data_IF_022000300679
#
_entry.id   IF_022000300679
#
_cell.length_a   1.000
_cell.length_b   1.000
_cell.length_c   1.000
_cell.angle_alpha   90.00
_cell.angle_beta   90.00
_cell.angle_gamma   90.00
#
_symmetry.space_group_name_H-M   'P 1'
#
loop_
_entity.id
_entity.type
_entity.pdbx_description
1 polymer ?
#
# COMPACT_ATOMS: atom_id res chain seq x y z
N UNK A 1 68.09 -9.46 -43.16
CA UNK A 1 68.35 -9.45 -41.38
C UNK A 1 66.65 -8.58 -41.15
N UNK A 2 65.89 -9.51 -40.90
CA UNK A 2 65.74 -9.69 -39.03
C UNK A 2 65.26 -8.51 -38.33
N UNK A 3 64.48 -8.54 -37.50
CA UNK A 3 63.18 -9.50 -36.87
C UNK A 3 62.09 -9.17 -36.02
N UNK A 4 60.86 -9.64 -36.18
CA UNK A 4 59.99 -9.63 -35.21
C UNK A 4 59.06 -8.94 -34.62
N UNK A 5 57.94 -8.78 -34.55
CA UNK A 5 56.59 -8.20 -33.01
C UNK A 5 57.17 -8.16 -31.81
N UNK A 6 56.16 -7.85 -30.98
CA UNK A 6 54.72 -8.53 -31.05
C UNK A 6 53.74 -7.46 -30.65
N UNK A 7 52.72 -7.86 -30.59
CA UNK A 7 51.08 -7.89 -29.77
C UNK A 7 50.89 -6.77 -28.54
N UNK A 8 49.32 -6.50 -28.61
CA UNK A 8 48.51 -6.30 -27.62
C UNK A 8 47.26 -5.70 -28.21
N UNK A 9 46.25 -6.67 -28.55
CA UNK A 9 44.96 -7.38 -27.80
C UNK A 9 44.38 -6.14 -26.55
N UNK A 10 43.46 -5.96 -27.13
CA UNK A 10 42.54 -5.36 -26.40
C UNK A 10 41.52 -6.07 -26.24
N UNK A 11 41.44 -6.15 -24.93
CA UNK A 11 40.36 -7.30 -24.05
C UNK A 11 39.29 -6.80 -23.98
N UNK A 12 38.14 -7.35 -24.85
CA UNK A 12 36.71 -7.29 -24.68
C UNK A 12 36.43 -8.07 -23.42
N UNK A 13 35.50 -7.03 -22.58
CA UNK A 13 35.15 -7.60 -21.20
C UNK A 13 33.74 -8.38 -21.44
N UNK A 14 33.76 -9.48 -22.30
CA UNK A 14 32.40 -10.40 -21.95
C UNK A 14 32.19 -10.84 -20.65
N UNK A 15 31.31 -9.95 -20.29
CA UNK A 15 30.53 -10.62 -18.91
C UNK A 15 29.92 -11.59 -19.04
N UNK A 16 30.85 -13.16 -18.75
CA UNK A 16 29.70 -14.28 -18.75
C UNK A 16 28.73 -14.05 -17.41
N UNK A 17 27.89 -13.43 -17.35
CA UNK A 17 26.65 -14.12 -15.81
C UNK A 17 26.60 -15.38 -16.16
N UNK A 18 26.85 -16.43 -14.64
CA UNK A 18 27.25 -17.41 -14.70
C UNK A 18 25.26 -17.83 -13.84
N UNK A 19 24.84 -18.56 -15.04
CA UNK A 19 23.35 -18.68 -14.23
C UNK A 19 23.26 -20.12 -13.34
N UNK A 20 22.73 -19.38 -12.11
CA UNK A 20 22.96 -20.67 -11.16
C UNK A 20 21.53 -21.03 -11.66
N UNK A 21 21.72 -22.52 -11.68
CA UNK A 21 19.74 -23.18 -11.68
C UNK A 21 18.91 -22.52 -10.73
N UNK A 22 18.00 -21.93 -10.84
CA UNK A 22 16.86 -21.91 -10.02
C UNK A 22 16.32 -23.33 -9.60
N UNK A 23 16.76 -23.80 -7.98
CA UNK A 23 15.88 -24.83 -7.89
C UNK A 23 14.63 -24.59 -7.60
N UNK A 24 13.92 -25.67 -8.05
CA UNK A 24 12.26 -25.66 -8.41
C UNK A 24 11.58 -25.23 -6.87
N UNK A 25 11.54 -24.31 -6.65
CA UNK A 25 10.49 -24.00 -5.68
C UNK A 25 8.84 -24.21 -6.61
N UNK A 26 7.60 -24.81 -5.72
CA UNK A 26 6.55 -25.12 -6.12
C UNK A 26 6.29 -23.97 -7.07
N UNK A 27 5.79 -23.90 -8.33
CA UNK A 27 5.59 -23.05 -9.07
C UNK A 27 4.14 -23.04 -9.11
N UNK A 28 3.24 -23.18 -8.15
CA UNK A 28 1.76 -22.30 -8.34
C UNK A 28 1.91 -21.27 -9.41
N UNK A 29 0.87 -21.74 -10.01
CA UNK A 29 0.55 -20.64 -11.28
C UNK A 29 -0.19 -19.80 -10.91
N UNK A 30 0.15 -18.58 -10.57
CA UNK A 30 -0.71 -17.65 -10.14
C UNK A 30 -1.16 -17.08 -11.16
N UNK A 31 -2.47 -17.20 -11.33
CA UNK A 31 -3.40 -16.51 -12.62
C UNK A 31 -3.36 -14.80 -12.41
N UNK A 32 -2.37 -14.31 -13.32
CA UNK A 32 -2.20 -13.04 -13.69
C UNK A 32 -3.23 -12.79 -15.00
N UNK A 33 -4.12 -11.62 -14.65
CA UNK A 33 -4.28 -10.69 -15.98
C UNK A 33 -3.88 -9.50 -16.27
N UNK A 34 -3.93 -10.37 -17.50
CA UNK A 34 -3.10 -8.93 -18.59
C UNK A 34 -4.75 -7.85 -19.05
N UNK A 35 -3.96 -6.22 -18.98
CA UNK A 35 -4.86 -5.60 -19.26
C UNK A 35 -4.37 -4.86 -20.86
N UNK A 36 -4.79 -5.18 -22.04
CA UNK A 36 -3.99 -3.70 -22.91
C UNK A 36 -5.12 -3.28 -23.16
N UNK A 37 -4.90 -1.88 -24.14
CA UNK A 37 -5.62 -0.79 -24.68
C UNK A 37 -5.28 -1.31 -26.53
N UNK A 38 -6.54 -1.57 -26.61
CA UNK A 38 -6.89 -1.86 -27.91
C UNK A 38 -7.30 -0.43 -28.93
N UNK A 39 -8.14 0.36 -28.38
CA UNK A 39 -8.14 1.58 -29.03
C UNK A 39 -8.53 2.46 -28.37
N UNK A 40 -8.31 4.07 -28.59
CA UNK A 40 -8.09 5.21 -27.73
C UNK A 40 -9.04 6.34 -28.57
N UNK A 41 -10.43 6.49 -28.70
CA UNK A 41 -10.82 7.52 -29.15
C UNK A 41 -11.57 8.84 -27.95
N UNK A 42 -11.19 10.06 -28.64
CA UNK A 42 -11.83 11.01 -27.98
C UNK A 42 -11.00 11.52 -26.14
N UNK A 43 -9.79 10.46 -26.32
CA UNK A 43 -9.02 10.41 -25.26
C UNK A 43 -8.07 11.99 -25.28
N UNK A 44 -8.05 12.71 -24.16
CA UNK A 44 -6.70 13.77 -23.94
C UNK A 44 -5.52 13.50 -24.51
N UNK A 45 -4.80 14.59 -24.99
CA UNK A 45 -3.17 13.82 -25.14
C UNK A 45 -2.61 13.76 -23.54
N UNK A 46 -1.58 12.17 -23.71
CA UNK A 46 -1.03 12.19 -21.95
C UNK A 46 -2.30 11.44 -20.97
N UNK A 47 -3.32 11.26 -21.08
CA UNK A 47 -4.78 10.91 -20.32
C UNK A 47 -3.85 9.69 -19.88
N UNK A 48 -4.14 9.38 -18.73
CA UNK A 48 -3.60 8.07 -18.00
C UNK A 48 -4.41 7.19 -17.59
N UNK A 49 -4.61 5.79 -17.62
CA UNK A 49 -5.71 5.42 -17.82
C UNK A 49 -5.58 4.57 -16.22
N UNK A 50 -5.94 4.51 -15.33
CA UNK A 50 -6.13 4.28 -13.89
C UNK A 50 -6.90 2.45 -13.81
N UNK A 51 -6.25 1.53 -13.79
CA UNK A 51 -7.21 0.16 -13.80
C UNK A 51 -7.18 -0.07 -12.18
N UNK A 52 -8.24 -0.45 -11.54
CA UNK A 52 -8.22 -0.61 -9.78
C UNK A 52 -9.14 -2.57 -10.41
N UNK A 53 -7.85 -3.47 -10.19
CA UNK A 53 -8.99 -4.74 -9.59
C UNK A 53 -8.57 -5.22 -8.24
N UNK A 54 -9.70 -5.46 -7.36
CA UNK A 54 -9.63 -5.51 -6.31
C UNK A 54 -8.63 -4.62 -5.11
N UNK A 55 -7.69 -5.08 -4.54
CA UNK A 55 -6.64 -4.39 -3.88
C UNK A 55 -5.88 -3.41 -4.62
N UNK A 56 -5.66 -3.80 -5.96
CA UNK A 56 -4.37 -3.49 -6.77
C UNK A 56 -4.68 -2.65 -7.80
N UNK A 57 -4.23 -1.51 -7.91
CA UNK A 57 -4.32 0.01 -8.91
C UNK A 57 -3.19 -0.13 -9.68
N UNK A 58 -3.53 0.05 -10.88
CA UNK A 58 -2.28 0.46 -11.50
C UNK A 58 -2.48 1.02 -12.88
N UNK A 59 -1.83 2.04 -13.17
CA UNK A 59 -1.89 3.21 -14.08
C UNK A 59 -0.90 3.40 -15.42
N UNK A 60 -1.05 3.78 -16.26
CA UNK A 60 -0.32 3.89 -17.20
C UNK A 60 -0.92 4.64 -18.21
N UNK A 61 0.08 5.44 -19.28
CA UNK A 61 -0.79 6.25 -20.12
C UNK A 61 -1.34 6.09 -21.14
N UNK A 62 -2.43 6.42 -21.87
CA UNK A 62 -3.05 5.58 -23.05
C UNK A 62 -2.94 5.51 -24.06
N UNK A 63 -1.77 5.38 -24.06
CA UNK A 63 -0.93 4.62 -25.63
C UNK A 63 -1.20 3.39 -26.14
N UNK A 64 -1.85 2.90 -27.20
CA UNK A 64 -2.38 1.46 -27.46
C UNK A 64 -0.97 0.73 -27.76
N UNK A 65 -0.22 1.36 -27.99
CA UNK A 65 1.23 0.49 -28.27
C UNK A 65 2.06 0.15 -27.43
N UNK A 66 1.67 0.99 -26.01
CA UNK A 66 2.69 0.92 -24.97
C UNK A 66 1.92 0.27 -23.86
N UNK A 67 0.51 0.58 -23.88
CA UNK A 67 -0.56 0.09 -22.45
C UNK A 67 -0.71 -1.43 -22.31
N UNK A 68 0.54 -1.80 -21.41
CA UNK A 68 -0.05 -3.03 -20.85
C UNK A 68 0.42 -3.30 -19.24
N UNK A 69 -0.77 -3.25 -18.53
CA UNK A 69 -1.09 -4.08 -17.07
C UNK A 69 -1.01 -5.38 -16.60
N UNK A 70 -0.28 -5.98 -16.07
CA UNK A 70 -0.51 -6.85 -15.47
C UNK A 70 -0.91 -7.35 -13.86
N UNK A 71 -1.88 -7.57 -13.49
CA UNK A 71 -2.48 -7.89 -11.94
C UNK A 71 -1.98 -8.98 -11.92
N UNK A 72 -1.78 -9.40 -10.48
CA UNK A 72 -0.91 -10.55 -9.57
C UNK A 72 -2.52 -11.43 -9.53
N UNK A 73 -3.71 -11.09 -9.32
CA UNK A 73 -4.59 -11.65 -9.61
C UNK A 73 -5.33 -12.49 -11.03
N UNK A 74 -5.44 -13.62 -11.09
CA UNK A 74 -6.66 -14.13 -11.97
C UNK A 74 -7.57 -12.98 -12.40
N UNK A 75 -8.43 -13.42 -13.54
CA UNK A 75 -9.56 -12.60 -13.93
C UNK A 75 -10.52 -13.88 -13.31
N UNK A 76 -11.87 -12.88 -12.58
CA UNK A 76 -12.84 -14.13 -12.16
C UNK A 76 -13.83 -13.16 -12.84
N UNK A 77 -14.71 -13.78 -13.41
CA UNK A 77 -16.20 -13.08 -13.70
C UNK A 77 -16.82 -11.80 -13.31
N UNK A 78 -16.90 -11.96 -11.76
CA UNK A 78 -17.69 -11.29 -10.63
C UNK A 78 -16.99 -10.09 -10.19
N UNK A 79 -15.47 -10.15 -10.15
CA UNK A 79 -14.91 -9.39 -9.63
C UNK A 79 -15.04 -7.45 -10.39
N UNK A 80 -15.49 -7.10 -9.66
CA UNK A 80 -15.43 -5.30 -10.67
C UNK A 80 -13.95 -4.53 -10.77
N UNK A 81 -13.95 -4.44 -12.09
CA UNK A 81 -13.00 -3.73 -12.62
C UNK A 81 -13.26 -2.15 -12.58
N UNK A 82 -12.56 -1.44 -11.78
CA UNK A 82 -12.80 0.10 -11.85
C UNK A 82 -11.84 0.88 -12.98
N UNK A 83 -12.18 1.64 -13.76
CA UNK A 83 -11.48 2.33 -15.17
C UNK A 83 -11.53 3.77 -14.31
N UNK A 84 -10.74 4.52 -14.77
CA UNK A 84 -10.57 5.81 -14.27
C UNK A 84 -9.51 6.09 -15.71
N UNK A 85 -10.11 7.24 -16.35
CA UNK A 85 -9.17 8.05 -17.41
C UNK A 85 -8.69 9.72 -16.72
N UNK A 86 -7.75 9.71 -16.66
CA UNK A 86 -7.10 11.01 -15.87
C UNK A 86 -6.29 11.58 -16.65
N UNK A 87 -6.90 13.25 -16.86
CA UNK A 87 -6.59 14.38 -17.60
C UNK A 87 -5.33 15.02 -16.86
N UNK A 88 -4.32 15.28 -17.50
CA UNK A 88 -3.21 16.00 -16.57
C UNK A 88 -3.90 17.55 -16.87
N UNK A 89 -3.84 18.33 -15.88
CA UNK A 89 -4.37 19.17 -15.68
C UNK A 89 -3.31 20.37 -15.91
N UNK A 90 -1.90 20.33 -14.89
CA UNK A 90 -0.45 20.89 -15.29
C UNK A 90 0.71 20.80 -14.77
N UNK A 91 1.91 20.56 -15.28
CA UNK A 91 3.14 20.31 -14.88
C UNK A 91 4.18 21.32 -14.54
N UNK A 92 4.92 20.64 -13.62
CA UNK A 92 5.74 21.80 -13.37
C UNK A 92 7.03 21.11 -12.99
N UNK A 93 7.76 21.30 -13.25
CA UNK A 93 9.91 20.97 -12.56
C UNK A 93 9.61 21.37 -10.98
N UNK A 94 9.99 20.60 -9.85
CA UNK A 94 10.37 20.88 -8.72
C UNK A 94 12.07 20.46 -9.14
N UNK A 95 12.61 21.58 -8.55
CA UNK A 95 13.96 21.41 -8.07
C UNK A 95 14.30 21.07 -6.73
N UNK A 96 14.61 19.98 -5.95
CA UNK A 96 14.79 19.99 -4.71
C UNK A 96 16.18 19.86 -4.18
N UNK A 97 16.13 21.15 -3.29
CA UNK A 97 17.20 21.38 -2.32
C UNK A 97 17.59 20.75 -1.12
N UNK A 98 19.01 20.47 -0.95
CA UNK A 98 19.08 20.12 0.37
C UNK A 98 18.90 20.74 1.95
N UNK A 99 18.43 20.35 3.00
CA UNK A 99 17.60 20.97 3.88
C UNK A 99 16.88 21.50 3.55
N UNK A 100 15.49 21.58 2.66
CA UNK A 100 14.65 22.31 2.26
C UNK A 100 13.53 21.41 2.17
N UNK A 101 12.22 21.46 3.62
CA UNK A 101 11.68 20.57 3.39
C UNK A 101 10.56 20.49 3.14
N UNK A 102 10.24 22.13 2.60
CA UNK A 102 8.51 22.17 2.08
C UNK A 102 8.72 23.04 0.98
N UNK A 103 8.18 22.82 -0.06
CA UNK A 103 7.98 23.14 -1.48
C UNK A 103 6.26 24.05 -1.96
N UNK A 104 6.26 24.99 -1.75
CA UNK A 104 4.99 25.66 -2.06
C UNK A 104 5.06 25.65 -3.88
N UNK A 105 4.45 24.78 -4.68
CA UNK A 105 3.94 25.22 -6.23
C UNK A 105 2.72 25.61 -6.29
N UNK A 106 2.75 26.59 -7.25
CA UNK A 106 1.70 27.47 -8.10
C UNK A 106 1.69 26.68 -9.48
N UNK A 107 0.59 26.43 -10.06
CA UNK A 107 -0.29 26.22 -11.24
C UNK A 107 -1.24 27.23 -12.05
N UNK A 108 -0.71 27.10 -13.04
CA UNK A 108 -1.79 27.52 -13.98
C UNK A 108 -2.88 26.74 -14.50
N UNK A 109 -4.11 25.97 -14.25
CA UNK A 109 -4.95 25.59 -14.89
C UNK A 109 -5.27 25.78 -16.38
N UNK A 110 -5.55 24.93 -17.02
CA UNK A 110 -6.37 25.41 -18.36
C UNK A 110 -7.44 25.83 -17.98
N UNK A 111 -8.71 26.81 -18.38
CA UNK A 111 -9.73 27.49 -18.27
C UNK A 111 -9.36 28.19 -17.41
N UNK A 112 -7.86 28.82 -16.71
CA UNK A 112 -8.08 30.32 -15.91
C UNK A 112 -8.38 30.42 -14.19
N UNK A 113 -8.39 29.18 -14.04
CA UNK A 113 -7.90 28.58 -12.32
C UNK A 113 -6.62 28.39 -11.67
N UNK A 114 -5.61 28.76 -10.88
CA UNK A 114 -4.75 28.82 -10.33
C UNK A 114 -5.39 28.08 -9.17
N UNK A 115 -4.35 26.46 -9.18
CA UNK A 115 -3.63 26.03 -8.40
C UNK A 115 -2.92 25.91 -7.53
N UNK A 116 -2.97 26.34 -6.00
CA UNK A 116 -1.55 25.94 -5.17
C UNK A 116 -1.26 24.53 -4.40
N UNK A 117 -0.45 23.95 -4.63
CA UNK A 117 0.34 22.75 -3.96
C UNK A 117 1.32 22.53 -2.86
N UNK A 118 1.04 22.94 -1.40
CA UNK A 118 2.37 22.51 -1.00
C UNK A 118 3.37 21.10 -0.79
N UNK A 119 4.10 20.73 -1.26
CA UNK A 119 5.09 19.26 -0.80
C UNK A 119 5.87 19.31 0.36
N UNK A 120 5.45 18.25 1.12
CA UNK A 120 7.27 18.10 1.94
C UNK A 120 7.62 16.76 1.46
N UNK A 121 8.54 17.34 1.26
CA UNK A 121 9.74 16.24 0.83
C UNK A 121 11.10 16.12 1.91
N UNK A 122 10.98 14.85 2.45
CA UNK A 122 11.81 14.47 3.48
C UNK A 122 12.73 13.25 2.96
N UNK A 123 14.57 13.12 2.75
CA UNK A 123 14.86 11.93 2.91
C UNK A 123 14.55 10.91 4.06
N UNK A 124 14.03 9.82 3.33
CA UNK A 124 13.88 8.16 4.12
C UNK A 124 14.93 7.60 3.51
N UNK A 125 15.59 7.48 4.82
CA UNK A 125 16.67 6.27 4.37
C UNK A 125 15.82 4.81 4.91
N UNK A 126 14.92 4.49 3.76
CA UNK A 126 14.84 3.05 3.53
C UNK A 126 15.89 2.57 3.94
N UNK A 127 16.09 1.22 4.94
CA UNK A 127 17.17 0.60 4.93
C UNK A 127 17.07 -0.68 3.83
N UNK A 128 17.41 -1.11 3.40
CA UNK A 128 17.37 -2.13 2.49
C UNK A 128 17.20 -3.22 3.03
N UNK A 129 16.53 -4.06 3.60
CA UNK A 129 16.39 -4.98 4.22
C UNK A 129 16.46 -6.23 3.18
N UNK A 130 17.63 -6.56 2.29
CA UNK A 130 18.36 -7.99 1.85
C UNK A 130 17.41 -8.71 3.03
N UNK A 131 16.55 -9.57 2.34
CA UNK A 131 15.82 -10.43 3.11
C UNK A 131 17.06 -11.82 2.93
N UNK A 132 17.97 -12.14 4.31
CA UNK A 132 18.30 -13.43 4.58
C UNK A 132 18.65 -13.86 5.93
N UNK A 133 18.06 -14.55 6.70
CA UNK A 133 18.18 -15.54 7.50
C UNK A 133 19.40 -14.61 8.74
N UNK A 134 19.21 -14.81 10.03
CA UNK A 134 19.45 -15.31 11.24
C UNK A 134 18.55 -15.43 12.24
N UNK A 135 17.91 -16.83 12.29
CA UNK A 135 17.46 -17.63 13.28
C UNK A 135 18.51 -17.51 14.51
N UNK A 136 18.22 -17.26 15.99
CA UNK A 136 18.71 -17.55 16.97
C UNK A 136 17.84 -16.55 17.88
N UNK A 137 16.71 -17.79 17.94
CA UNK A 137 16.25 -17.61 19.55
C UNK A 137 16.45 -16.88 20.74
N UNK A 138 15.13 -15.89 21.25
CA UNK A 138 15.46 -15.69 22.82
C UNK A 138 14.48 -14.57 23.07
N UNK A 139 13.23 -14.65 23.55
CA UNK A 139 12.59 -14.69 24.45
C UNK A 139 12.12 -12.62 24.49
N UNK A 140 11.29 -12.24 24.82
CA UNK A 140 10.69 -11.23 25.54
C UNK A 140 10.78 -9.57 25.38
N UNK A 141 9.67 -9.27 24.34
CA UNK A 141 9.42 -7.56 24.90
C UNK A 141 9.07 -6.91 23.42
N UNK A 142 8.04 -6.65 23.67
CA UNK A 142 7.03 -5.31 22.76
C UNK A 142 7.61 -5.34 21.10
N UNK A 143 6.40 -5.18 20.25
CA UNK A 143 5.71 -5.12 19.60
C UNK A 143 6.70 -4.78 17.64
N UNK A 144 5.87 -5.55 17.26
CA UNK A 144 6.18 -6.27 15.86
C UNK A 144 5.12 -5.97 14.93
N UNK A 145 5.38 -5.02 13.99
CA UNK A 145 4.44 -4.38 12.66
C UNK A 145 4.89 -5.84 12.05
N UNK A 146 3.75 -6.89 12.08
CA UNK A 146 4.04 -7.83 10.99
C UNK A 146 3.22 -7.07 9.84
N UNK A 147 3.58 -6.92 8.48
CA UNK A 147 3.09 -6.77 6.86
C UNK A 147 2.79 -8.32 6.87
N UNK A 148 1.41 -8.69 7.39
CA UNK A 148 0.98 -9.69 7.13
C UNK A 148 0.38 -9.64 5.42
N UNK A 149 0.24 -10.36 4.72
CA UNK A 149 -0.25 -9.86 3.31
C UNK A 149 -1.94 -9.20 3.41
N UNK A 150 -1.82 -8.64 2.05
CA UNK A 150 -3.62 -8.32 2.35
C UNK A 150 -4.82 -9.29 3.03
N UNK A 151 -4.43 -10.38 2.47
CA UNK A 151 -5.35 -11.61 2.83
C UNK A 151 -5.69 -11.51 4.46
N UNK A 152 -3.98 -11.73 4.81
CA UNK A 152 -4.02 -11.71 6.67
C UNK A 152 -4.20 -10.48 7.12
N UNK A 153 -3.81 -8.80 6.89
CA UNK A 153 -4.95 -7.67 7.05
C UNK A 153 -5.92 -8.29 7.35
N UNK A 154 -6.85 -8.53 6.11
CA UNK A 154 -8.06 -8.51 6.04
C UNK A 154 -8.53 -9.63 7.22
N UNK A 155 -8.00 -11.07 7.31
CA UNK A 155 -8.36 -11.87 8.30
C UNK A 155 -8.41 -11.15 9.49
N UNK A 156 -7.33 -11.10 9.95
CA UNK A 156 -7.19 -10.09 11.25
C UNK A 156 -8.28 -9.16 11.82
N UNK A 157 -8.13 -8.31 10.49
CA UNK A 157 -9.24 -7.25 11.14
C UNK A 157 -10.87 -7.69 11.34
N UNK A 158 -11.03 -8.67 10.42
CA UNK A 158 -12.27 -9.11 10.07
C UNK A 158 -12.34 -10.37 11.48
N UNK A 159 -11.56 -10.91 11.89
CA UNK A 159 -11.48 -11.06 13.14
C UNK A 159 -11.24 -10.21 14.34
N UNK A 160 -10.78 -9.33 14.50
CA UNK A 160 -10.77 -8.39 15.45
C UNK A 160 -12.29 -8.00 15.65
N UNK A 161 -12.82 -7.68 14.64
CA UNK A 161 -14.08 -6.58 13.96
C UNK A 161 -15.22 -7.61 15.07
N UNK A 162 -15.04 -9.08 15.04
CA UNK A 162 -16.00 -10.09 15.46
C UNK A 162 -16.44 -10.10 16.92
N UNK A 163 -14.74 -10.28 17.09
CA UNK A 163 -14.20 -9.87 19.01
C UNK A 163 -15.22 -8.46 19.61
N UNK A 164 -14.92 -7.39 18.87
CA UNK A 164 -15.27 -6.67 19.48
C UNK A 164 -16.97 -6.29 19.56
N UNK A 165 -17.71 -7.25 18.46
CA UNK A 165 -19.13 -7.31 18.13
C UNK A 165 -19.39 -8.11 19.19
N UNK A 166 -18.70 -9.28 19.13
CA UNK A 166 -19.37 -10.45 20.18
C UNK A 166 -19.24 -10.11 21.51
N UNK A 167 -18.75 -9.08 21.72
CA UNK A 167 -18.41 -8.80 23.49
C UNK A 167 -18.91 -7.07 23.61
N UNK A 168 -19.50 -6.81 22.29
CA UNK A 168 -20.17 -5.62 22.53
C UNK A 168 -19.76 -4.44 22.57
N UNK A 169 -18.25 -4.05 22.65
CA UNK A 169 -17.19 -3.26 22.81
C UNK A 169 -17.24 -2.34 22.35
N UNK A 170 -17.64 -2.58 20.68
CA UNK A 170 -18.19 -1.47 19.99
C UNK A 170 -18.79 -0.66 20.57
N UNK A 171 -20.35 -0.88 20.69
CA UNK A 171 -21.69 0.08 21.00
C UNK A 171 -21.49 0.35 22.56
N UNK A 172 -20.93 -0.29 23.22
CA UNK A 172 -20.61 0.42 24.50
C UNK A 172 -19.42 1.60 24.57
N UNK A 173 -18.47 1.21 23.50
CA UNK A 173 -17.60 2.60 23.28
C UNK A 173 -17.96 3.60 22.79
N UNK A 174 -19.11 3.65 21.70
CA UNK A 174 -19.90 4.49 21.02
C UNK A 174 -20.47 5.37 22.07
N UNK A 175 -21.66 4.44 23.17
CA UNK A 175 -22.05 5.40 24.18
C UNK A 175 -21.20 6.18 25.33
N UNK A 176 -20.29 5.29 25.50
CA UNK A 176 -19.14 6.06 26.35
C UNK A 176 -18.61 7.40 25.92
N UNK A 177 -18.30 7.49 24.19
CA UNK A 177 -17.76 8.56 23.79
C UNK A 177 -19.02 10.12 23.87
N UNK A 178 -20.61 9.20 23.56
CA UNK A 178 -21.59 10.13 23.29
C UNK A 178 -21.85 10.98 24.95
N UNK A 179 -21.82 10.03 25.96
CA UNK A 179 -21.85 10.42 27.25
C UNK A 179 -21.22 11.43 27.48
N UNK A 180 -19.88 11.22 27.62
CA UNK A 180 -18.45 11.88 27.25
C UNK A 180 -18.56 13.30 27.08
N UNK A 181 -18.97 13.28 26.11
CA UNK A 181 -19.23 14.66 25.28
C UNK A 181 -20.57 15.52 25.83
N UNK A 182 -21.17 14.82 26.75
CA UNK A 182 -22.90 15.38 26.15
C UNK A 182 -22.75 15.77 27.77
N UNK A 183 -22.11 14.90 29.32
CA UNK A 183 -21.80 15.42 30.30
C UNK A 183 -20.44 16.14 30.80
N UNK A 184 -19.67 15.99 30.03
CA UNK A 184 -18.14 16.88 30.24
C UNK A 184 -17.87 16.88 31.89
N UNK A 185 -17.46 15.59 32.29
CA UNK A 185 -17.13 15.99 33.33
C UNK A 185 -15.68 16.15 34.09
N UNK A 186 -15.27 16.62 34.81
CA UNK A 186 -14.49 17.20 35.46
C UNK A 186 -13.18 16.62 35.23
N UNK A 187 -13.44 15.15 35.96
CA UNK A 187 -12.27 14.29 35.76
C UNK A 187 -13.29 12.99 34.73
N UNK A 188 -12.03 12.91 33.22
CA UNK A 188 -13.13 11.87 32.45
C UNK A 188 -12.75 10.11 33.02
N UNK A 189 -11.58 10.12 33.64
CA UNK A 189 -11.01 8.82 33.60
C UNK A 189 -11.81 8.53 34.81
N UNK A 190 -12.35 9.26 35.94
CA UNK A 190 -13.10 8.27 36.62
C UNK A 190 -14.18 8.13 36.10
N UNK A 191 -14.60 8.87 35.40
CA UNK A 191 -16.27 8.78 34.77
C UNK A 191 -15.86 7.08 33.98
N UNK A 192 -15.23 7.03 33.06
CA UNK A 192 -14.69 6.20 32.60
C UNK A 192 -14.40 4.64 33.39
N UNK A 193 -14.11 5.03 34.09
CA UNK A 193 -13.93 3.37 35.34
C UNK A 193 -15.14 3.40 35.48
N UNK A 194 -16.36 4.37 36.37
CA UNK A 194 -17.17 4.18 36.83
C UNK A 194 -18.25 3.15 35.35
N UNK A 195 -18.18 3.79 34.16
CA UNK A 195 -18.92 3.48 33.12
C UNK A 195 -18.51 1.92 32.73
N UNK A 196 -17.32 1.67 32.98
CA UNK A 196 -16.58 0.27 32.69
C UNK A 196 -16.62 -0.56 34.10
N UNK A 197 -17.19 -0.38 35.35
CA UNK A 197 -17.73 -1.24 35.92
C UNK A 197 -18.90 -1.71 35.85
N UNK A 198 -19.87 -0.73 35.33
CA UNK A 198 -21.32 -0.88 34.95
C UNK A 198 -21.35 -1.95 34.04
N UNK A 199 -20.98 -1.93 32.41
CA UNK A 199 -20.88 -2.89 31.55
C UNK A 199 -19.95 -3.92 31.97
N UNK A 200 -19.18 -4.01 33.08
CA UNK A 200 -19.11 -5.37 33.37
C UNK A 200 -20.11 -6.06 33.96
N UNK A 201 -20.60 -5.18 34.98
CA UNK A 201 -21.85 -5.97 36.07
C UNK A 201 -22.79 -6.60 34.97
N UNK A 202 -23.11 -5.62 33.87
CA UNK A 202 -24.36 -5.87 32.72
C UNK A 202 -24.22 -7.01 32.34
N UNK A 203 -22.45 -7.32 31.68
CA UNK A 203 -21.88 -8.69 31.17
C UNK A 203 -22.51 -9.39 31.50
N UNK A 204 -22.50 -9.63 32.97
CA UNK A 204 -22.16 -10.84 33.79
C UNK A 204 -23.75 -10.93 33.72
N UNK A 205 -24.55 -10.92 33.91
CA UNK A 205 -25.76 -10.84 34.06
C UNK A 205 -26.28 -11.30 32.55
N UNK A 206 -25.95 -11.12 31.46
CA UNK A 206 -26.72 -11.23 30.08
C UNK A 206 -26.31 -13.43 29.56
N UNK A 207 -27.10 -13.93 29.39
CA UNK A 207 -26.88 -15.42 29.48
C UNK A 207 -25.63 -15.62 28.00
N UNK A 208 -24.82 -15.97 28.30
CA UNK A 208 -24.03 -16.54 27.81
C UNK A 208 -24.07 -17.65 26.23
N UNK A 209 -24.17 -16.54 25.13
CA UNK A 209 -24.57 -17.79 23.69
C UNK A 209 -23.75 -18.38 23.47
N UNK A 210 -24.09 -19.49 23.01
CA UNK A 210 -22.83 -20.29 22.52
C UNK A 210 -22.75 -20.26 21.12
N UNK A 211 -21.49 -20.42 20.88
CA UNK A 211 -20.61 -20.24 19.76
C UNK A 211 -21.02 -20.68 18.39
N UNK A 212 -21.42 -20.16 17.62
CA UNK A 212 -22.23 -20.80 16.08
C UNK A 212 -20.90 -21.19 15.24
#
# INVERSE_FOLDING_TARGET
>A
VLCTGPAATGLQWQRQGVYLPFRGGNLQRQHAMEVSLLESEGLPEGCLLSIRSGSTRRQAVADPNKFKLVFPKGFKADDPVKVDALASLCSTNLVVEEGVERYDLQFAVPGGGACKVALLVREVVQAATEAQAAEVTGKLGTSEKGEGSASQRHRLAVSARRYLDDHQLLGWAHKLFQDLIRDQPENPWDYIDGKTESARKDAQNEPVKPPK
#
